data_IF_861570685624
#
_entry.id   IF_861570685624
#
_cell.length_a   1.000
_cell.length_b   1.000
_cell.length_c   1.000
_cell.angle_alpha   90.00
_cell.angle_beta   90.00
_cell.angle_gamma   90.00
#
_symmetry.space_group_name_H-M   'P 1'
#
loop_
_entity.id
_entity.type
_entity.pdbx_description
1 polymer ?
#
# COMPACT_ATOMS: atom_id res chain seq x y z
N UNK A 1 9.41 13.89 60.34
CA UNK A 1 7.98 14.65 59.45
C UNK A 1 8.52 14.99 57.93
N UNK A 2 9.10 15.65 57.98
CA UNK A 2 9.70 16.65 57.01
C UNK A 2 10.71 15.47 56.07
N UNK A 3 11.96 15.08 56.49
CA UNK A 3 12.94 14.10 55.85
C UNK A 3 12.08 12.98 55.32
N UNK A 4 11.02 12.30 56.35
CA UNK A 4 10.10 10.92 56.01
C UNK A 4 9.32 11.99 54.21
N UNK A 5 8.79 12.88 54.58
CA UNK A 5 8.32 12.93 53.27
C UNK A 5 9.12 13.74 52.11
N UNK A 6 10.56 13.52 52.11
CA UNK A 6 11.32 13.97 50.96
C UNK A 6 11.78 12.36 50.73
N UNK A 7 11.72 11.51 51.23
CA UNK A 7 12.26 10.30 51.17
C UNK A 7 11.40 9.49 50.32
N UNK A 8 10.38 9.94 50.61
CA UNK A 8 8.76 9.05 50.01
C UNK A 8 8.84 9.65 48.70
N UNK A 9 8.88 11.28 48.23
CA UNK A 9 8.59 11.87 46.96
C UNK A 9 9.98 11.04 46.09
N UNK A 10 11.47 11.11 46.71
CA UNK A 10 12.21 10.46 45.67
C UNK A 10 12.43 9.06 45.51
N UNK A 11 11.99 8.58 46.44
CA UNK A 11 11.28 6.84 46.16
C UNK A 11 9.92 7.62 44.68
N UNK A 12 9.07 7.83 44.74
CA UNK A 12 7.99 8.15 43.91
C UNK A 12 9.03 8.74 42.88
N UNK A 13 9.69 9.67 42.74
CA UNK A 13 10.64 10.03 41.11
C UNK A 13 11.35 9.00 40.55
N UNK A 14 12.10 8.10 41.36
CA UNK A 14 12.53 6.97 41.10
C UNK A 14 11.74 5.71 40.48
N UNK A 15 10.16 5.95 40.76
CA UNK A 15 9.62 4.80 39.79
C UNK A 15 8.69 5.17 39.19
N UNK A 16 8.87 6.91 38.77
CA UNK A 16 8.30 6.55 37.77
C UNK A 16 8.86 6.46 35.97
N UNK A 17 10.04 6.00 36.16
CA UNK A 17 10.58 5.44 34.87
C UNK A 17 9.90 3.86 34.43
N UNK A 18 10.34 3.31 35.55
CA UNK A 18 9.52 1.95 35.75
C UNK A 18 7.83 1.87 35.27
N UNK A 19 7.07 2.75 35.85
CA UNK A 19 5.76 3.29 35.61
C UNK A 19 5.52 3.10 34.07
N UNK A 20 6.56 4.09 33.31
CA UNK A 20 6.30 4.54 32.01
C UNK A 20 7.00 3.43 31.45
N UNK A 21 7.78 2.46 31.51
CA UNK A 21 8.49 1.24 30.86
C UNK A 21 6.83 0.03 31.04
N UNK A 22 6.01 -0.19 32.03
CA UNK A 22 5.07 -0.86 31.80
C UNK A 22 4.32 -0.35 31.29
N UNK A 23 3.79 0.70 31.31
CA UNK A 23 3.04 1.39 30.05
C UNK A 23 2.85 1.60 28.45
N UNK A 24 4.58 1.35 28.60
CA UNK A 24 4.81 0.97 27.15
C UNK A 24 4.92 -0.76 26.78
N UNK A 25 4.94 -1.43 27.55
CA UNK A 25 4.90 -2.63 27.02
C UNK A 25 3.66 -3.58 26.84
N UNK A 26 2.43 -2.70 27.82
CA UNK A 26 0.93 -2.44 27.86
C UNK A 26 0.65 -2.30 26.40
N UNK A 27 1.47 -1.14 25.71
CA UNK A 27 0.59 -0.20 24.69
C UNK A 27 1.64 -1.37 23.70
N UNK A 28 2.21 -1.89 23.59
CA UNK A 28 3.16 -3.25 22.66
C UNK A 28 2.34 -4.04 22.56
N UNK A 29 2.12 -4.74 23.58
CA UNK A 29 0.96 -6.27 23.65
C UNK A 29 -0.44 -5.30 23.13
N UNK A 30 -0.57 -4.50 23.24
CA UNK A 30 -2.45 -3.98 22.30
C UNK A 30 -1.66 -3.64 20.54
N UNK A 31 -0.62 -3.38 20.59
CA UNK A 31 -0.45 -3.32 19.14
C UNK A 31 -0.03 -4.44 18.39
N UNK A 32 0.50 -5.38 18.91
CA UNK A 32 0.60 -6.62 18.65
C UNK A 32 -0.62 -7.46 18.51
N UNK A 33 -1.41 -7.59 19.07
CA UNK A 33 -2.99 -7.99 18.56
C UNK A 33 -3.64 -7.05 17.61
N UNK A 34 -3.61 -6.03 17.49
CA UNK A 34 -4.23 -5.48 16.65
C UNK A 34 -3.52 -5.58 15.18
N UNK A 35 -2.54 -5.82 14.80
CA UNK A 35 -1.80 -6.43 14.22
C UNK A 35 -1.91 -7.04 13.31
N UNK A 36 -1.87 -8.82 14.70
CA UNK A 36 -2.26 -9.88 13.98
C UNK A 36 -3.67 -9.97 13.60
N UNK A 37 -4.99 -9.49 14.49
CA UNK A 37 -6.08 -9.10 13.78
C UNK A 37 -6.38 -8.51 12.30
N UNK A 38 -5.49 -7.72 12.00
CA UNK A 38 -5.28 -7.14 10.97
C UNK A 38 -4.75 -8.07 9.45
N UNK A 39 -3.74 -9.00 10.26
CA UNK A 39 -3.40 -9.79 9.28
C UNK A 39 -4.10 -10.48 9.47
N UNK A 40 -4.88 -11.49 10.09
CA UNK A 40 -5.83 -12.18 9.97
C UNK A 40 -7.26 -11.55 9.28
N UNK A 41 -7.65 -10.76 9.27
CA UNK A 41 -8.24 -9.68 8.38
C UNK A 41 -8.19 -10.02 7.11
N UNK A 42 -6.88 -9.88 6.52
CA UNK A 42 -6.19 -9.72 5.05
C UNK A 42 -6.16 -11.18 5.12
N UNK A 43 -5.96 -12.32 5.74
CA UNK A 43 -5.72 -13.15 4.73
C UNK A 43 -7.64 -13.73 4.78
N UNK A 44 -8.33 -13.46 5.89
CA UNK A 44 -9.53 -13.94 5.20
C UNK A 44 -9.90 -13.03 3.73
N UNK A 45 -9.86 -11.88 3.91
CA UNK A 45 -10.27 -11.32 2.60
C UNK A 45 -9.56 -12.27 1.10
N UNK A 46 -8.20 -12.50 1.30
CA UNK A 46 -7.56 -13.16 0.39
C UNK A 46 -8.00 -14.48 0.21
N UNK A 47 -8.70 -15.20 1.12
CA UNK A 47 -9.15 -16.57 1.50
C UNK A 47 -10.69 -16.73 0.70
N UNK A 48 -11.78 -15.65 1.35
CA UNK A 48 -12.75 -15.39 0.66
C UNK A 48 -12.63 -15.04 -0.85
N UNK A 49 -11.82 -13.85 -1.54
CA UNK A 49 -11.24 -14.03 -3.20
C UNK A 49 -10.48 -14.99 -3.48
N UNK A 50 -10.65 -16.12 -2.69
CA UNK A 50 -10.05 -17.45 -3.28
C UNK A 50 -10.29 -18.31 -3.73
N UNK A 51 -11.50 -18.16 -4.90
CA UNK A 51 -11.62 -19.04 -6.39
C UNK A 51 -11.24 -17.79 -7.10
N UNK A 52 -10.00 -17.05 -7.20
CA UNK A 52 -9.54 -16.52 -7.62
C UNK A 52 -7.99 -15.55 -7.85
N UNK A 53 -7.24 -16.32 -7.16
CA UNK A 53 -6.08 -15.60 -7.15
C UNK A 53 -4.78 -17.42 -6.61
N UNK A 54 -4.81 -17.86 -7.37
CA UNK A 54 -4.21 -18.88 -7.12
C UNK A 54 -2.59 -18.18 -7.47
N UNK A 55 -1.70 -17.66 -7.23
CA UNK A 55 0.12 -17.63 -7.41
C UNK A 55 -0.40 -16.91 -8.77
N UNK A 56 -0.31 -15.55 -8.88
CA UNK A 56 0.06 -14.87 -10.10
C UNK A 56 1.04 -14.14 -10.34
N UNK A 57 2.23 -14.38 -10.51
CA UNK A 57 3.40 -14.04 -10.77
C UNK A 57 3.44 -12.33 -11.18
N UNK A 58 3.41 -11.60 -10.27
CA UNK A 58 4.01 -10.07 -10.55
C UNK A 58 2.59 -9.73 -11.35
N UNK A 59 1.04 -9.89 -11.38
CA UNK A 59 0.79 -9.31 -12.90
C UNK A 59 0.57 -7.49 -12.55
N UNK A 60 1.42 -7.18 -13.47
CA UNK A 60 2.18 -6.19 -14.33
C UNK A 60 0.76 -5.00 -13.40
N UNK A 61 0.93 -4.31 -12.65
CA UNK A 61 0.01 -2.89 -12.00
C UNK A 61 0.15 -1.75 -14.13
N UNK A 62 -0.89 -2.69 -14.37
CA UNK A 62 -1.42 -2.48 -16.03
C UNK A 62 -2.38 -1.24 -15.34
N UNK A 63 -1.92 0.05 -14.82
CA UNK A 63 -3.09 0.95 -14.65
C UNK A 63 -4.49 1.32 -15.01
N UNK A 64 -5.36 0.85 -14.94
CA UNK A 64 -6.96 0.07 -15.13
C UNK A 64 -7.20 1.11 -16.03
N UNK A 65 -6.52 3.04 -15.79
CA UNK A 65 -6.53 3.51 -16.28
C UNK A 65 -6.35 3.81 -17.55
N UNK A 66 -5.50 3.21 -17.75
CA UNK A 66 -4.48 2.88 -18.95
C UNK A 66 -5.37 2.30 -20.06
N UNK A 67 -5.61 0.71 -19.85
CA UNK A 67 -6.96 0.29 -20.29
C UNK A 67 -7.49 0.66 -20.65
N UNK A 68 -8.53 1.78 -20.01
CA UNK A 68 -10.02 2.75 -20.29
C UNK A 68 -9.40 3.62 -21.34
N UNK A 69 -8.09 4.24 -21.45
CA UNK A 69 -7.75 5.47 -22.35
C UNK A 69 -7.56 4.59 -23.54
N UNK A 70 -7.04 3.05 -23.80
CA UNK A 70 -6.79 2.00 -24.52
C UNK A 70 -8.21 1.85 -25.72
N UNK A 71 -9.23 1.31 -24.41
CA UNK A 71 -10.64 1.19 -25.04
C UNK A 71 -11.37 2.31 -25.69
N UNK A 72 -11.23 3.16 -25.17
CA UNK A 72 -11.56 4.50 -25.78
C UNK A 72 -10.60 5.14 -27.11
N UNK A 73 -9.28 4.81 -27.38
CA UNK A 73 -8.60 4.94 -28.49
C UNK A 73 -9.06 3.67 -29.18
N UNK A 74 -9.52 2.82 -28.91
CA UNK A 74 -9.65 1.98 -29.86
C UNK A 74 -11.16 2.24 -30.42
N UNK A 75 -12.04 2.55 -29.74
CA UNK A 75 -13.41 2.23 -30.12
C UNK A 75 -13.40 3.62 -30.66
N UNK A 76 -12.94 4.78 -30.60
CA UNK A 76 -12.64 5.61 -31.24
C UNK A 76 -12.10 6.45 -32.27
N UNK A 77 -11.17 5.63 -32.68
CA UNK A 77 -10.25 5.09 -33.34
C UNK A 77 -9.51 6.83 -33.65
N UNK A 78 -8.77 7.04 -32.04
CA UNK A 78 -8.26 7.63 -31.71
C UNK A 78 -6.50 7.78 -33.16
N UNK A 79 -6.09 8.53 -33.28
CA UNK A 79 -4.86 8.58 -34.25
C UNK A 79 -3.94 9.23 -33.05
N UNK A 80 -3.93 10.04 -32.17
CA UNK A 80 -3.25 10.38 -30.61
C UNK A 80 -3.11 9.94 -29.54
N UNK A 81 -2.56 9.28 -28.89
CA UNK A 81 -2.69 9.09 -27.43
C UNK A 81 -1.27 9.53 -26.75
N UNK A 82 -1.67 9.87 -25.85
CA UNK A 82 -0.69 10.70 -24.62
C UNK A 82 -1.10 9.61 -23.54
N UNK A 83 0.29 9.13 -22.89
CA UNK A 83 0.03 8.28 -21.44
C UNK A 83 1.24 8.83 -20.62
N UNK A 84 1.66 10.06 -21.07
CA UNK A 84 3.21 10.45 -20.30
C UNK A 84 2.84 10.73 -18.63
N UNK A 85 3.33 10.45 -18.08
CA UNK A 85 3.78 10.60 -16.24
C UNK A 85 2.72 9.72 -15.20
N UNK A 86 2.68 8.23 -16.27
CA UNK A 86 1.96 7.08 -15.38
C UNK A 86 2.67 6.07 -14.99
N UNK A 87 4.01 6.43 -14.82
CA UNK A 87 4.75 5.16 -13.98
C UNK A 87 4.87 3.55 -14.27
N UNK A 88 4.29 3.77 -16.19
CA UNK A 88 3.98 2.47 -17.04
C UNK A 88 5.36 1.42 -16.81
N UNK A 89 5.36 0.60 -16.15
CA UNK A 89 6.81 -0.36 -16.30
C UNK A 89 6.67 -0.95 -17.47
N UNK A 90 5.16 -1.30 -17.98
CA UNK A 90 4.82 -2.22 -19.12
C UNK A 90 3.87 -1.75 -20.03
N UNK A 91 3.98 -1.70 -21.72
CA UNK A 91 2.87 -1.38 -22.74
C UNK A 91 2.28 -2.89 -22.51
N UNK A 92 0.36 -2.67 -22.60
CA UNK A 92 0.13 -4.12 -22.81
C UNK A 92 -0.16 -4.29 -24.07
N UNK A 93 -0.24 -5.68 -24.65
CA UNK A 93 -0.26 -6.37 -25.72
C UNK A 93 -1.63 -5.96 -26.22
N UNK A 94 -2.68 -5.18 -25.49
CA UNK A 94 -3.52 -4.64 -26.37
C UNK A 94 -3.19 -3.59 -26.87
N UNK A 95 -1.88 -2.62 -26.70
CA UNK A 95 -2.19 -1.38 -27.57
C UNK A 95 -1.56 -2.16 -29.39
N UNK A 96 -0.62 -3.10 -29.08
CA UNK A 96 -0.24 -3.25 -30.57
C UNK A 96 -1.31 -3.93 -31.42
N UNK A 97 -2.96 -3.85 -30.92
CA UNK A 97 -3.79 -4.41 -31.32
C UNK A 97 -4.54 -3.35 -31.90
N UNK A 98 -4.40 -2.22 -31.74
CA UNK A 98 -5.05 -0.57 -31.96
C UNK A 98 -4.26 -0.08 -33.30
N UNK A 99 -4.52 -0.31 -34.57
CA UNK A 99 -4.27 -0.16 -35.79
C UNK A 99 -4.48 1.46 -35.99
N UNK A 100 -5.11 2.38 -35.63
CA UNK A 100 -5.34 3.17 -35.78
C UNK A 100 -4.50 4.71 -34.62
N UNK A 101 -3.48 4.11 -34.01
CA UNK A 101 -2.89 5.23 -33.27
C UNK A 101 -1.80 5.31 -34.21
N UNK A 102 -1.65 6.67 -34.28
CA UNK A 102 -0.67 7.53 -35.52
C UNK A 102 0.87 7.82 -34.61
N UNK A 103 0.01 8.44 -33.07
CA UNK A 103 1.37 9.48 -32.33
C UNK A 103 1.09 8.48 -31.05
N UNK A 104 1.85 8.02 -30.25
CA UNK A 104 1.78 7.80 -28.71
C UNK A 104 3.02 8.82 -28.20
N UNK A 105 2.27 8.93 -26.83
CA UNK A 105 3.14 9.82 -26.07
C UNK A 105 3.52 8.91 -24.64
N UNK A 106 4.63 8.36 -24.57
CA UNK A 106 5.33 7.78 -23.26
C UNK A 106 5.81 8.37 -22.55
N UNK A 107 6.37 10.01 -22.75
CA UNK A 107 6.94 10.48 -21.73
C UNK A 107 7.29 10.43 -20.79
N UNK A 108 8.27 10.38 -19.24
CA UNK A 108 8.06 10.02 -18.21
C UNK A 108 7.16 8.72 -17.90
N UNK A 109 7.74 7.75 -18.10
CA UNK A 109 6.87 6.41 -17.70
C UNK A 109 8.25 5.41 -17.49
N UNK A 110 8.26 4.44 -16.80
CA UNK A 110 9.42 3.55 -16.03
C UNK A 110 9.03 2.68 -16.98
N UNK A 111 9.27 2.56 -17.99
CA UNK A 111 8.97 1.97 -19.26
C UNK A 111 10.61 0.75 -18.93
N UNK A 112 10.39 -0.42 -18.94
CA UNK A 112 12.03 -1.13 -18.46
C UNK A 112 12.14 -1.74 -20.07
#
# INVERSE_FOLDING_TARGET
AEKEKEYRQEAEKEKLPFKALVQLEEMHATYSVLLKEAEEKLEKLYAAEGNSSKFMPVEDEVNEEVVNILREASEKKLGHVVLSGRMLRYLPEAFGRIHSIVTLNLSNNQLE
#
